data_IF_756023895033
#
_entry.id   IF_756023895033
#
_cell.length_a   1.000
_cell.length_b   1.000
_cell.length_c   1.000
_cell.angle_alpha   90.00
_cell.angle_beta   90.00
_cell.angle_gamma   90.00
#
_symmetry.space_group_name_H-M   'P 1'
#
loop_
_entity.id
_entity.type
_entity.pdbx_description
1 polymer ?
#
# COMPACT_ATOMS: atom_id res chain seq x y z
N UNK A 1 -10.10 -18.84 -6.65
CA UNK A 1 -8.79 -17.76 -7.47
C UNK A 1 -8.73 -16.94 -6.67
N UNK A 2 -7.15 -16.06 -6.33
CA UNK A 2 -6.90 -15.30 -5.97
C UNK A 2 -6.85 -14.12 -6.69
N UNK A 3 -6.87 -12.53 -6.00
CA UNK A 3 -7.58 -11.77 -6.79
C UNK A 3 -5.99 -10.75 -6.33
N UNK A 4 -5.96 -9.86 -7.07
CA UNK A 4 -5.10 -8.24 -6.73
C UNK A 4 -5.74 -7.16 -6.25
N UNK A 5 -5.97 -6.55 -5.13
CA UNK A 5 -6.82 -5.69 -4.53
C UNK A 5 -6.05 -4.49 -4.67
N UNK A 6 -6.37 -3.51 -5.73
CA UNK A 6 -5.79 -2.46 -5.68
C UNK A 6 -6.71 -1.51 -4.96
N UNK A 7 -6.61 -0.38 -4.06
CA UNK A 7 -7.05 0.79 -3.50
C UNK A 7 -6.46 2.18 -4.61
N UNK A 8 -7.38 2.59 -5.22
CA UNK A 8 -7.39 4.12 -5.68
C UNK A 8 -8.53 5.16 -4.92
N UNK A 9 -7.99 6.52 -4.95
CA UNK A 9 -8.33 7.73 -4.87
C UNK A 9 -8.44 8.58 -5.87
N UNK A 10 -9.49 9.70 -5.84
CA UNK A 10 -8.70 10.54 -6.52
C UNK A 10 -7.11 11.72 -6.61
N UNK A 11 -6.25 10.81 -5.49
CA UNK A 11 -5.11 11.68 -5.96
C UNK A 11 -4.28 11.53 -7.33
N UNK A 12 -3.41 12.20 -7.48
CA UNK A 12 -2.09 12.22 -7.80
C UNK A 12 -1.28 10.54 -8.45
N UNK A 13 -1.37 10.14 -7.28
CA UNK A 13 -0.85 8.64 -6.86
C UNK A 13 -2.05 7.81 -7.36
N UNK A 14 -3.12 7.72 -7.83
CA UNK A 14 -4.02 6.62 -8.15
C UNK A 14 -3.58 6.06 -9.84
N UNK A 15 -3.31 6.89 -10.51
CA UNK A 15 -2.49 6.75 -11.91
C UNK A 15 -1.28 5.46 -11.58
N UNK A 16 -0.44 5.67 -10.66
CA UNK A 16 0.90 4.83 -10.26
C UNK A 16 -0.11 3.44 -9.86
N UNK A 17 -0.89 3.53 -9.02
CA UNK A 17 -1.47 2.11 -7.98
C UNK A 17 -1.61 1.80 -9.59
N UNK A 18 -2.59 2.28 -10.34
CA UNK A 18 -2.64 1.58 -11.73
C UNK A 18 -2.10 0.72 -12.73
N UNK A 19 -0.72 1.26 -12.58
CA UNK A 19 -0.18 0.70 -13.53
C UNK A 19 1.05 -0.16 -12.75
N UNK A 20 1.30 -0.04 -11.71
CA UNK A 20 1.80 -0.84 -10.44
C UNK A 20 0.95 -2.11 -10.61
N UNK A 21 -0.14 -1.84 -10.36
CA UNK A 21 -1.25 -3.13 -10.15
C UNK A 21 -1.65 -3.74 -12.02
N UNK A 22 -1.16 -3.12 -12.63
CA UNK A 22 -1.36 -4.01 -14.35
C UNK A 22 0.15 -4.66 -14.31
N UNK A 23 1.04 -3.54 -14.29
CA UNK A 23 2.22 -4.80 -13.82
C UNK A 23 2.10 -6.14 -12.88
N UNK A 24 1.79 -6.03 -12.03
CA UNK A 24 2.14 -6.85 -11.15
C UNK A 24 1.05 -8.37 -11.28
N UNK A 25 -0.32 -7.38 -11.80
CA UNK A 25 -1.01 -8.55 -12.12
C UNK A 25 -0.53 -9.47 -13.99
N UNK A 26 0.11 -9.15 -14.53
CA UNK A 26 0.56 -9.45 -15.91
C UNK A 26 1.44 -10.51 -15.00
N UNK A 27 2.45 -10.17 -14.01
CA UNK A 27 3.94 -11.33 -13.70
C UNK A 27 2.99 -12.43 -12.80
N UNK A 28 1.93 -11.99 -11.94
CA UNK A 28 1.13 -12.82 -11.28
C UNK A 28 -0.22 -13.91 -12.21
N UNK A 29 -0.25 -13.47 -13.28
CA UNK A 29 -1.73 -14.14 -14.08
C UNK A 29 -2.81 -14.03 -13.21
N UNK A 30 -3.14 -12.77 -12.42
CA UNK A 30 -3.88 -12.81 -11.50
C UNK A 30 -5.15 -11.56 -11.68
N UNK A 31 -6.69 -11.94 -11.50
CA UNK A 31 -7.53 -10.70 -11.92
C UNK A 31 -7.50 -9.85 -10.95
N UNK A 32 -8.00 -8.46 -11.28
CA UNK A 32 -7.67 -7.44 -10.39
C UNK A 32 -9.07 -6.83 -9.90
N UNK A 33 -9.46 -6.55 -8.39
CA UNK A 33 -10.38 -6.16 -8.32
C UNK A 33 -10.10 -4.93 -7.43
N UNK A 34 -10.40 -3.70 -8.10
CA UNK A 34 -10.02 -1.82 -8.20
C UNK A 34 -11.17 -1.53 -7.47
N UNK A 35 -10.76 -1.13 -6.05
CA UNK A 35 -11.58 -0.58 -5.28
C UNK A 35 -11.23 1.01 -4.78
N UNK A 36 -12.40 1.32 -4.35
CA UNK A 36 -12.40 3.06 -3.94
C UNK A 36 -13.32 2.98 -3.32
N UNK A 37 -12.89 3.51 -1.85
CA UNK A 37 -13.63 3.48 -0.84
C UNK A 37 -14.44 5.05 -0.49
N UNK A 38 -15.47 5.60 -0.35
CA UNK A 38 -16.11 6.27 -0.33
C UNK A 38 -16.14 6.54 1.28
N UNK A 39 -15.18 7.11 1.92
CA UNK A 39 -14.80 7.61 3.44
C UNK A 39 -16.32 7.96 4.04
N UNK A 40 -15.97 7.33 5.04
CA UNK A 40 -17.39 8.16 6.51
C UNK A 40 -17.21 9.68 5.81
N UNK A 41 -18.10 10.26 6.17
CA UNK A 41 -18.65 11.71 6.23
C UNK A 41 -18.35 11.64 7.48
N UNK A 42 -16.61 13.29 7.60
CA UNK A 42 -16.11 13.49 8.51
C UNK A 42 -17.43 14.21 9.74
N UNK A 43 -17.32 13.20 10.96
CA UNK A 43 -18.00 13.70 11.89
C UNK A 43 -17.74 15.38 12.82
N UNK A 44 -16.51 15.68 12.10
CA UNK A 44 -16.32 17.12 11.99
C UNK A 44 -16.99 17.85 11.68
N UNK A 45 -17.99 18.13 11.06
CA UNK A 45 -19.09 18.62 10.18
C UNK A 45 -20.33 18.11 10.83
N UNK A 46 -20.38 17.80 12.72
CA UNK A 46 -21.61 17.45 13.29
C UNK A 46 -21.88 18.85 13.54
N UNK A 47 -22.88 19.98 13.84
CA UNK A 47 -22.93 20.78 14.03
C UNK A 47 -22.44 21.67 15.26
N UNK A 48 -21.82 22.24 15.32
CA UNK A 48 -21.34 22.92 16.97
C UNK A 48 -22.48 23.10 17.82
N UNK A 49 -22.35 22.86 18.45
CA UNK A 49 -23.69 22.74 19.49
C UNK A 49 -24.11 23.94 19.64
N UNK A 50 -24.97 24.52 18.27
CA UNK A 50 -25.60 26.22 18.62
C UNK A 50 -26.78 25.93 19.43
N UNK A 51 -27.36 25.10 19.98
CA UNK A 51 -28.36 24.63 20.70
C UNK A 51 -28.96 25.48 21.84
N UNK A 52 -28.30 26.85 21.86
CA UNK A 52 -28.94 27.27 22.92
C UNK A 52 -29.89 28.98 22.48
N UNK A 53 -29.82 28.80 21.42
CA UNK A 53 -30.33 30.32 21.11
C UNK A 53 -31.89 30.02 19.64
N UNK A 54 -31.95 29.24 18.80
CA UNK A 54 -32.71 28.83 18.26
C UNK A 54 -34.11 28.84 18.20
N UNK A 55 -35.29 29.44 17.39
CA UNK A 55 -36.72 29.43 17.24
C UNK A 55 -36.78 27.78 16.64
N UNK A 56 -37.81 27.08 17.37
CA UNK A 56 -38.41 25.96 17.22
C UNK A 56 -38.52 25.57 15.45
N UNK A 57 -39.33 26.55 14.67
CA UNK A 57 -39.08 26.82 13.21
C UNK A 57 -37.89 26.76 12.48
N UNK A 58 -36.83 27.81 12.92
CA UNK A 58 -35.52 28.13 12.52
C UNK A 58 -34.96 26.81 12.18
N UNK A 59 -34.88 25.94 13.43
CA UNK A 59 -34.04 24.53 13.67
C UNK A 59 -34.82 23.65 12.84
N UNK A 60 -35.94 23.50 12.41
CA UNK A 60 -35.97 22.34 11.23
C UNK A 60 -35.75 22.96 10.39
N UNK A 61 -36.10 24.17 9.40
CA UNK A 61 -36.19 24.34 8.50
C UNK A 61 -33.89 24.09 8.30
N UNK A 62 -33.26 24.67 9.02
CA UNK A 62 -31.55 24.29 9.08
C UNK A 62 -31.72 22.55 9.00
N UNK A 63 -32.16 21.49 9.85
CA UNK A 63 -32.22 19.98 9.52
C UNK A 63 -32.47 20.21 8.39
N UNK A 64 -33.81 20.54 7.71
CA UNK A 64 -33.88 20.18 6.32
C UNK A 64 -32.71 20.43 5.35
N UNK A 65 -32.13 21.67 4.98
CA UNK A 65 -30.82 22.31 4.72
C UNK A 65 -29.74 21.27 4.50
N UNK A 66 -29.76 20.77 5.92
CA UNK A 66 -28.43 20.03 6.28
C UNK A 66 -28.49 19.14 5.45
N UNK A 67 -29.50 18.52 5.76
CA UNK A 67 -29.98 17.39 5.06
C UNK A 67 -30.34 16.95 4.20
N UNK A 68 -30.87 18.17 3.11
CA UNK A 68 -30.51 18.02 1.65
C UNK A 68 -28.69 18.50 0.97
N UNK A 69 -28.38 18.95 1.51
CA UNK A 69 -27.04 19.42 1.35
C UNK A 69 -26.32 18.06 1.59
N UNK A 70 -26.05 17.22 2.08
CA UNK A 70 -25.39 15.93 2.96
C UNK A 70 -25.79 14.73 1.72
N UNK A 71 -27.43 14.55 1.36
CA UNK A 71 -27.42 14.00 0.17
C UNK A 71 -27.20 14.02 -1.10
N UNK A 72 -27.08 15.91 -1.30
CA UNK A 72 -26.31 15.95 -2.87
C UNK A 72 -24.89 15.78 -2.75
N UNK A 73 -24.05 16.15 -1.76
CA UNK A 73 -22.97 15.48 -1.07
C UNK A 73 -22.39 14.27 -1.60
N UNK A 74 -23.13 13.16 -0.89
CA UNK A 74 -23.26 11.36 -1.28
C UNK A 74 -23.67 11.31 -2.28
N UNK A 75 -24.43 12.25 -3.26
CA UNK A 75 -25.05 11.84 -4.53
C UNK A 75 -23.26 11.93 -5.64
N UNK A 76 -22.75 13.29 -5.14
CA UNK A 76 -21.31 13.78 -5.88
C UNK A 76 -20.39 12.41 -5.82
N UNK A 77 -19.88 12.43 -4.68
CA UNK A 77 -19.48 11.82 -4.04
C UNK A 77 -19.60 10.23 -4.86
N UNK A 78 -20.36 9.71 -5.14
CA UNK A 78 -20.71 8.39 -5.50
C UNK A 78 -20.76 8.43 -7.10
N UNK A 79 -20.82 9.49 -7.70
CA UNK A 79 -20.71 9.77 -9.06
C UNK A 79 -18.97 9.73 -9.45
N UNK A 80 -18.47 10.66 -8.64
CA UNK A 80 -16.97 10.99 -8.58
C UNK A 80 -16.18 9.92 -8.29
N UNK A 81 -16.59 9.11 -7.57
CA UNK A 81 -16.02 7.21 -7.32
C UNK A 81 -15.95 6.79 -8.15
N UNK A 82 -17.19 6.88 -9.25
CA UNK A 82 -17.43 5.69 -10.07
C UNK A 82 -16.43 6.67 -11.51
N UNK A 83 -16.63 7.91 -11.52
CA UNK A 83 -15.24 8.23 -12.67
C UNK A 83 -14.25 7.84 -12.37
N UNK A 84 -13.22 7.98 -11.24
CA UNK A 84 -12.06 7.42 -10.32
C UNK A 84 -11.77 5.69 -11.17
N UNK A 85 -13.30 5.04 -10.76
CA UNK A 85 -12.68 3.53 -10.73
C UNK A 85 -13.14 3.67 -12.57
N UNK A 86 -13.68 4.27 -13.31
CA UNK A 86 -13.82 4.00 -14.63
C UNK A 86 -12.63 4.27 -15.00
N UNK A 87 -11.55 5.48 -14.85
CA UNK A 87 -10.58 6.34 -15.07
C UNK A 87 -9.66 4.91 -15.08
N UNK A 88 -9.20 4.48 -14.01
CA UNK A 88 -8.48 3.58 -13.31
C UNK A 88 -8.36 2.43 -13.79
N UNK A 89 -9.80 1.68 -14.42
CA UNK A 89 -10.01 0.55 -14.94
C UNK A 89 -9.45 0.80 -16.76
N UNK A 90 -9.72 1.92 -17.14
CA UNK A 90 -9.29 2.08 -18.43
C UNK A 90 -7.92 1.92 -18.84
N UNK A 91 -7.21 2.65 -18.20
CA UNK A 91 -5.60 2.57 -17.53
C UNK A 91 -5.06 1.03 -17.47
N UNK A 92 -5.50 0.22 -16.34
CA UNK A 92 -5.30 -0.62 -16.34
C UNK A 92 -5.29 -1.86 -18.05
N UNK A 93 -6.23 -2.21 -18.67
CA UNK A 93 -6.60 -2.57 -19.41
C UNK A 93 -5.72 -2.62 -20.62
N UNK A 94 -5.92 -1.04 -20.26
CA UNK A 94 -4.84 -0.31 -21.87
C UNK A 94 -3.26 -0.47 -21.68
N UNK A 95 -2.87 -0.92 -20.48
CA UNK A 95 -1.71 -1.37 -19.40
C UNK A 95 -0.91 -2.86 -20.01
N UNK A 96 -2.40 -3.58 -19.58
CA UNK A 96 -2.10 -5.22 -19.92
C UNK A 96 -3.03 -5.68 -19.92
N UNK A 97 -3.15 -7.00 -20.72
CA UNK A 97 -4.42 -7.82 -20.76
C UNK A 97 -4.61 -8.69 -19.62
N UNK A 98 -5.17 -7.86 -18.49
CA UNK A 98 -5.72 -8.33 -17.36
C UNK A 98 -7.44 -7.86 -17.38
N UNK A 99 -7.95 -9.10 -16.31
CA UNK A 99 -9.38 -8.90 -15.73
C UNK A 99 -9.13 -7.40 -14.58
N UNK A 100 -10.06 -6.60 -14.85
CA UNK A 100 -10.28 -5.68 -13.62
C UNK A 100 -11.85 -5.54 -13.27
N UNK A 101 -12.08 -5.82 -12.40
CA UNK A 101 -13.35 -5.53 -11.67
C UNK A 101 -13.63 -4.42 -10.72
N UNK A 102 -14.34 -3.40 -11.18
CA UNK A 102 -13.86 -1.84 -10.20
C UNK A 102 -15.21 -2.37 -9.04
N UNK A 103 -15.38 -2.02 -8.10
CA UNK A 103 -15.89 -2.11 -6.32
C UNK A 103 -15.90 -0.67 -5.73
N UNK A 104 -16.87 -0.46 -6.23
CA UNK A 104 -16.79 0.91 -5.44
C UNK A 104 -17.95 0.51 -3.82
N UNK A 105 -17.35 0.91 -2.93
CA UNK A 105 -17.41 1.14 -1.47
C UNK A 105 -17.55 2.16 -0.53
N UNK A 106 -18.86 1.90 0.48
CA UNK A 106 -19.33 2.82 1.52
C UNK A 106 -18.32 2.34 2.47
N UNK A 107 -17.56 3.43 3.23
CA UNK A 107 -17.37 2.79 4.59
C UNK A 107 -15.94 3.23 4.31
N UNK A 108 -14.96 2.60 5.78
CA UNK A 108 -13.85 2.63 5.66
C UNK A 108 -13.26 1.66 4.99
N UNK A 109 -11.93 2.48 3.88
CA UNK A 109 -11.28 1.59 3.44
C UNK A 109 -10.26 0.26 4.14
N UNK A 110 -10.34 0.35 5.63
CA UNK A 110 -9.95 -0.61 6.10
C UNK A 110 -10.91 -1.88 6.05
N UNK A 111 -12.16 -1.67 6.59
CA UNK A 111 -12.64 -2.51 6.53
C UNK A 111 -13.49 -3.05 5.27
N UNK A 112 -13.03 -2.58 3.88
CA UNK A 112 -13.58 -2.88 2.52
C UNK A 112 -12.32 -3.89 2.39
N UNK A 113 -10.98 -3.61 2.61
CA UNK A 113 -9.86 -4.51 2.84
C UNK A 113 -10.07 -5.80 3.26
N UNK A 114 -10.04 -5.65 4.57
CA UNK A 114 -10.63 -7.08 5.53
C UNK A 114 -11.66 -7.88 4.58
N UNK A 115 -12.58 -7.71 4.55
CA UNK A 115 -13.90 -8.10 3.84
C UNK A 115 -13.06 -8.69 2.55
N UNK A 116 -12.10 -8.23 1.93
CA UNK A 116 -11.51 -8.75 0.52
C UNK A 116 -10.57 -9.95 1.08
N UNK A 117 -9.84 -9.81 2.05
CA UNK A 117 -8.06 -10.28 2.29
C UNK A 117 -8.30 -11.95 1.92
N UNK A 118 -9.39 -12.89 2.50
CA UNK A 118 -9.89 -13.91 2.15
C UNK A 118 -9.17 -14.00 0.31
N UNK A 119 -9.42 -13.44 -0.48
CA UNK A 119 -9.49 -13.74 -1.89
C UNK A 119 -8.50 -12.95 -2.25
N UNK A 120 -7.46 -12.00 -1.29
CA UNK A 120 -7.00 -11.29 -1.88
C UNK A 120 -5.37 -12.05 -1.61
N UNK A 121 -4.28 -11.94 -3.19
CA UNK A 121 -3.09 -12.99 -2.66
C UNK A 121 -2.03 -11.04 -2.88
N UNK A 122 -2.50 -10.17 -2.88
CA UNK A 122 -1.72 -9.05 -3.19
C UNK A 122 -2.67 -7.81 -2.93
N UNK A 123 -2.35 -6.73 -2.07
CA UNK A 123 -2.96 -5.51 -1.92
C UNK A 123 -2.28 -4.23 -2.25
N UNK A 124 -2.41 -3.59 -3.25
CA UNK A 124 -1.94 -2.38 -3.73
C UNK A 124 -2.05 -1.01 -2.99
N UNK A 125 -1.57 -0.55 -2.53
CA UNK A 125 -2.01 1.39 -1.83
C UNK A 125 -1.04 2.51 -2.46
N UNK A 126 -1.44 3.65 -2.54
CA UNK A 126 -0.93 4.48 -2.69
C UNK A 126 -0.21 5.03 -1.65
N UNK A 127 1.06 5.65 -1.53
CA UNK A 127 1.99 6.04 -0.21
C UNK A 127 1.39 7.24 0.34
N UNK A 128 0.52 8.03 -0.44
CA UNK A 128 -0.10 8.93 -0.26
C UNK A 128 -1.89 9.00 -0.78
N UNK A 129 -2.51 9.75 -0.35
CA UNK A 129 -4.16 9.88 -0.77
C UNK A 129 -4.44 10.91 -1.08
N UNK A 130 -5.55 11.46 -1.57
CA UNK A 130 -6.18 12.76 -1.85
C UNK A 130 -6.14 14.07 -0.62
N UNK A 131 -5.84 13.28 0.65
CA UNK A 131 -5.82 14.50 1.92
C UNK A 131 -4.39 14.92 1.89
N UNK A 132 -3.67 14.34 1.14
CA UNK A 132 -2.04 15.04 1.04
C UNK A 132 -1.86 16.51 0.56
N UNK A 133 -2.76 17.15 0.57
CA UNK A 133 -2.62 18.29 -0.16
C UNK A 133 -2.17 19.93 1.24
N UNK A 134 -1.69 19.14 2.06
CA UNK A 134 -1.28 20.17 3.38
C UNK A 134 0.50 19.42 2.92
N UNK A 135 1.28 20.62 3.36
CA UNK A 135 2.86 20.82 3.23
C UNK A 135 3.04 20.11 4.87
N UNK A 136 3.57 18.77 4.60
CA UNK A 136 4.00 18.00 5.45
C UNK A 136 4.03 16.95 5.20
N UNK A 137 5.28 15.93 5.42
CA UNK A 137 6.00 14.46 5.14
C UNK A 137 5.13 13.76 5.48
N UNK A 138 3.88 13.35 5.79
CA UNK A 138 2.71 12.30 6.33
C UNK A 138 2.58 11.36 5.41
N UNK A 139 2.65 10.04 5.56
CA UNK A 139 1.60 8.95 5.29
C UNK A 139 0.70 9.28 5.50
N UNK A 140 -0.44 9.25 3.99
CA UNK A 140 -1.56 8.81 4.19
C UNK A 140 -2.37 8.20 5.63
N UNK A 141 -3.18 8.90 6.18
CA UNK A 141 -3.78 8.03 7.26
C UNK A 141 -4.28 7.03 7.48
N UNK A 142 -4.99 6.60 5.76
CA UNK A 142 -5.60 5.15 6.32
C UNK A 142 -4.27 4.19 5.80
N UNK A 143 -2.88 4.66 4.97
CA UNK A 143 -1.90 3.82 4.74
C UNK A 143 -1.56 2.94 5.97
N UNK A 144 -1.53 3.10 6.58
CA UNK A 144 -0.45 2.84 8.40
C UNK A 144 -1.50 1.98 8.64
N UNK A 145 -2.61 2.26 9.19
CA UNK A 145 -4.26 1.40 8.99
C UNK A 145 -4.03 0.34 8.22
N UNK A 146 -4.39 0.34 6.90
CA UNK A 146 -4.13 -0.97 5.60
C UNK A 146 -3.04 -1.92 5.65
N UNK A 147 -1.83 -1.79 5.93
CA UNK A 147 -0.77 -2.41 6.17
C UNK A 147 -1.04 -2.94 7.49
N UNK A 148 -1.23 -2.58 8.61
CA UNK A 148 -1.49 -3.08 9.74
C UNK A 148 -2.71 -3.74 10.05
N UNK A 149 -3.58 -3.90 8.99
CA UNK A 149 -4.85 -4.69 9.30
C UNK A 149 -4.68 -6.30 8.13
N UNK A 150 -3.70 -5.94 6.88
CA UNK A 150 -3.66 -6.86 5.93
C UNK A 150 -2.56 -8.12 6.50
N UNK A 151 -3.59 -8.97 6.29
CA UNK A 151 -2.85 -10.71 6.70
C UNK A 151 -2.07 -10.96 5.30
N UNK A 152 -2.41 -10.07 4.14
CA UNK A 152 -1.81 -10.85 2.93
C UNK A 152 -0.59 -9.65 2.26
N UNK A 153 0.53 -9.60 1.02
CA UNK A 153 1.70 -9.18 1.05
C UNK A 153 0.54 -7.80 1.04
N UNK A 154 1.49 -6.54 1.08
CA UNK A 154 0.79 -5.19 0.35
C UNK A 154 2.30 -4.74 -0.24
N UNK A 155 1.83 -3.89 -1.45
CA UNK A 155 2.94 -3.31 -2.32
C UNK A 155 2.60 -1.81 -2.00
N UNK A 156 2.76 -1.07 -1.38
CA UNK A 156 3.43 0.85 -1.13
C UNK A 156 3.36 1.26 -1.99
N UNK A 157 2.69 1.60 -3.11
CA UNK A 157 3.52 2.48 -4.39
C UNK A 157 3.71 3.52 -4.12
N UNK A 158 4.74 4.15 -5.17
CA UNK A 158 5.52 5.66 -4.81
C UNK A 158 4.90 6.27 -6.09
N UNK A 159 5.30 7.81 -6.11
CA UNK A 159 4.23 8.52 -6.93
C UNK A 159 4.77 8.19 -8.91
N UNK A 160 5.34 7.73 -9.36
CA UNK A 160 6.24 7.37 -10.38
C UNK A 160 6.17 5.28 -10.96
N UNK A 161 5.46 5.38 -11.73
CA UNK A 161 5.89 3.98 -12.09
C UNK A 161 7.16 3.72 -12.89
N UNK A 162 7.55 2.89 -12.74
CA UNK A 162 8.80 2.03 -13.60
C UNK A 162 8.81 0.16 -13.28
N UNK A 163 8.81 -0.03 -14.42
CA UNK A 163 8.76 -1.73 -14.20
C UNK A 163 10.06 -2.18 -12.87
N UNK A 164 9.81 -3.23 -11.72
CA UNK A 164 10.50 -3.02 -11.33
C UNK A 164 11.70 -4.54 -12.20
N UNK A 165 13.11 -3.90 -11.87
CA UNK A 165 14.15 -4.69 -12.89
C UNK A 165 15.24 -5.16 -11.68
N UNK A 166 15.14 -4.40 -10.47
CA UNK A 166 15.87 -4.74 -9.52
C UNK A 166 14.95 -4.24 -8.10
N UNK A 167 14.98 -5.47 -6.98
CA UNK A 167 14.73 -4.94 -5.89
C UNK A 167 15.78 -5.28 -4.58
N UNK A 168 15.44 -4.58 -3.50
CA UNK A 168 16.46 -4.74 -2.15
C UNK A 168 15.93 -5.43 -1.53
N UNK A 169 16.14 -6.67 -0.78
CA UNK A 169 15.72 -7.10 0.92
C UNK A 169 16.40 -6.67 1.52
N UNK A 170 15.65 -6.10 2.41
CA UNK A 170 15.94 -5.50 3.77
C UNK A 170 16.05 -6.79 4.98
N UNK A 171 17.67 -6.79 5.50
CA UNK A 171 17.55 -8.49 6.00
C UNK A 171 18.43 -8.08 7.23
N UNK A 172 17.48 -8.84 8.55
CA UNK A 172 17.90 -8.28 9.98
C UNK A 172 18.89 -9.69 10.46
N UNK A 173 17.98 -10.92 9.58
CA UNK A 173 17.98 -12.60 10.27
C UNK A 173 16.98 -12.97 11.04
N UNK A 174 15.62 -12.04 10.85
CA UNK A 174 14.40 -12.51 12.08
C UNK A 174 13.26 -13.32 11.25
N UNK A 175 12.84 -13.75 11.82
CA UNK A 175 11.70 -14.41 11.04
C UNK A 175 11.02 -14.17 10.07
N UNK A 176 10.51 -12.48 9.86
CA UNK A 176 9.58 -11.64 9.45
C UNK A 176 10.45 -11.79 8.22
N UNK A 177 11.90 -11.58 8.15
CA UNK A 177 13.04 -11.42 7.04
C UNK A 177 13.00 -12.39 6.47
N UNK A 178 12.92 -14.00 6.73
CA UNK A 178 13.26 -15.03 6.59
C UNK A 178 11.91 -15.30 5.40
N UNK A 179 10.90 -15.41 6.16
CA UNK A 179 9.53 -15.00 5.83
C UNK A 179 9.23 -14.39 3.82
N UNK A 180 9.47 -13.23 4.23
CA UNK A 180 9.80 -12.35 2.70
C UNK A 180 10.63 -13.17 2.00
N UNK A 181 12.08 -13.96 2.20
CA UNK A 181 12.12 -14.34 1.30
C UNK A 181 12.28 -15.76 0.81
N UNK A 182 11.10 -16.25 1.28
CA UNK A 182 10.46 -17.72 0.89
C UNK A 182 9.74 -16.69 0.25
N UNK A 183 8.84 -15.86 0.59
CA UNK A 183 7.43 -15.54 -0.23
C UNK A 183 7.90 -14.86 -1.37
N UNK A 184 8.57 -14.21 -1.27
CA UNK A 184 9.16 -13.57 -3.13
C UNK A 184 10.51 -14.90 -3.92
N UNK A 185 10.86 -15.75 -3.29
CA UNK A 185 11.05 -17.29 -3.65
C UNK A 185 9.74 -18.00 -4.80
N UNK A 186 8.59 -17.96 -3.93
CA UNK A 186 7.71 -18.88 -4.37
C UNK A 186 6.59 -17.71 -5.23
N UNK A 187 7.12 -16.53 -5.61
CA UNK A 187 5.78 -15.91 -6.32
C UNK A 187 6.54 -15.60 -7.63
N UNK A 188 6.03 -15.43 -9.06
CA UNK A 188 6.37 -15.41 -9.70
C UNK A 188 6.44 -13.59 -10.19
N UNK A 189 5.91 -12.81 -9.16
CA UNK A 189 5.99 -11.41 -8.95
C UNK A 189 7.20 -10.54 -9.13
N UNK A 190 8.00 -11.07 -9.03
CA UNK A 190 9.63 -10.23 -9.07
C UNK A 190 10.58 -11.37 -10.30
N UNK A 191 9.88 -12.23 -10.66
CA UNK A 191 10.76 -13.54 -11.58
C UNK A 191 11.63 -12.32 -12.69
N UNK A 192 12.85 -12.42 -13.15
CA UNK A 192 13.34 -11.78 -13.75
C UNK A 192 13.91 -10.40 -13.57
N UNK A 193 13.81 -10.14 -12.01
CA UNK A 193 14.69 -9.08 -11.45
C UNK A 193 16.08 -8.98 -10.81
N UNK A 194 16.83 -8.98 -10.50
CA UNK A 194 17.83 -8.81 -10.00
C UNK A 194 17.59 -8.09 -8.61
N UNK A 195 18.30 -9.16 -7.89
CA UNK A 195 17.79 -9.17 -6.31
C UNK A 195 19.28 -8.76 -5.77
N UNK A 196 18.51 -7.82 -4.69
CA UNK A 196 19.88 -6.89 -3.59
C UNK A 196 19.51 -7.76 -2.19
N UNK A 197 20.75 -7.77 -1.28
CA UNK A 197 20.26 -8.59 0.37
C UNK A 197 20.86 -7.35 1.08
N UNK A 198 20.89 -6.49 1.49
CA UNK A 198 21.11 -5.65 2.69
C UNK A 198 21.38 -6.36 4.37
N UNK A 199 21.91 -6.74 4.70
CA UNK A 199 22.25 -6.08 6.66
C UNK A 199 22.92 -5.40 6.93
N UNK A 200 21.89 -4.52 7.97
CA UNK A 200 22.43 -3.26 8.20
C UNK A 200 23.06 -3.33 9.78
N UNK A 201 24.21 -3.50 10.44
CA UNK A 201 25.23 -3.45 12.22
C UNK A 201 24.49 -4.94 12.42
N UNK A 202 24.56 -5.92 11.91
CA UNK A 202 24.68 -7.19 12.06
C UNK A 202 25.90 -7.69 11.10
N UNK A 203 25.78 -9.55 11.49
CA UNK A 203 27.15 -10.19 11.24
C UNK A 203 26.93 -10.91 10.11
N UNK A 204 27.54 -10.89 8.66
CA UNK A 204 27.52 -10.84 7.39
C UNK A 204 26.90 -12.25 7.39
N UNK A 205 27.01 -13.21 8.33
CA UNK A 205 26.43 -14.75 8.21
C UNK A 205 25.23 -14.82 8.48
N UNK A 206 24.70 -13.69 8.75
CA UNK A 206 23.27 -13.71 9.05
C UNK A 206 21.89 -14.31 7.46
N UNK A 207 22.85 -13.31 6.20
CA UNK A 207 22.48 -13.39 5.14
C UNK A 207 22.14 -14.85 4.05
N UNK A 208 23.46 -15.45 4.65
CA UNK A 208 23.49 -16.63 3.92
C UNK A 208 22.95 -17.57 3.34
N UNK A 209 22.39 -17.87 4.39
CA UNK A 209 21.08 -18.79 3.60
C UNK A 209 19.93 -18.05 2.46
N UNK A 210 19.53 -17.24 3.28
CA UNK A 210 18.58 -16.04 2.71
C UNK A 210 19.00 -16.05 0.77
N UNK A 211 20.31 -15.69 1.33
CA UNK A 211 21.10 -15.61 -0.55
C UNK A 211 20.94 -16.71 -1.10
N UNK A 212 21.02 -17.85 -0.71
CA UNK A 212 21.61 -19.28 -1.08
C UNK A 212 19.83 -19.72 -1.66
N UNK A 213 18.59 -19.45 -0.72
CA UNK A 213 17.53 -19.42 -1.31
C UNK A 213 17.28 -18.49 -2.58
N UNK A 214 17.58 -17.74 -2.37
CA UNK A 214 16.89 -16.70 -3.70
C UNK A 214 17.80 -17.28 -4.72
N UNK A 215 19.16 -17.65 -5.24
CA UNK A 215 20.08 -18.12 -5.84
C UNK A 215 19.07 -19.83 -5.94
N UNK A 216 19.18 -20.26 -5.21
CA UNK A 216 18.40 -21.39 -5.58
C UNK A 216 16.70 -21.59 -6.30
N UNK A 217 15.99 -20.09 -6.30
CA UNK A 217 14.86 -19.74 -6.56
C UNK A 217 15.28 -18.99 -7.99
N UNK A 218 16.33 -19.56 -8.60
CA UNK A 218 16.73 -18.70 -10.21
C UNK A 218 16.99 -17.37 -10.06
N UNK A 219 17.30 -16.15 -9.15
CA UNK A 219 17.50 -14.89 -8.84
C UNK A 219 19.30 -15.02 -9.04
N UNK A 220 19.31 -13.66 -9.79
CA UNK A 220 20.74 -12.88 -9.76
C UNK A 220 20.73 -12.40 -8.51
N UNK A 221 21.84 -12.51 -7.27
CA UNK A 221 21.77 -12.10 -6.48
C UNK A 221 23.23 -11.80 -6.13
N UNK A 222 23.36 -9.88 -5.75
CA UNK A 222 24.44 -9.21 -4.92
C UNK A 222 24.11 -9.14 -3.33
N UNK A 223 25.27 -9.47 -2.90
CA UNK A 223 25.06 -8.79 -1.61
C UNK A 223 25.89 -7.51 -0.93
N UNK A 224 25.16 -6.95 0.08
CA UNK A 224 25.09 -5.77 0.76
C UNK A 224 25.68 -5.91 2.09
N UNK A 225 26.79 -5.42 2.64
CA UNK A 225 26.95 -4.71 3.82
C UNK A 225 27.07 -4.05 4.48
N UNK A 226 26.35 -3.45 5.59
CA UNK A 226 26.42 -2.27 6.26
C UNK A 226 26.52 -1.88 7.26
N UNK A 227 27.30 -0.75 7.98
CA UNK A 227 27.70 -0.03 9.37
C UNK A 227 26.59 0.58 9.73
N UNK A 228 26.13 1.00 10.90
CA UNK A 228 25.52 1.67 11.32
C UNK A 228 23.99 1.28 11.14
N UNK A 229 22.94 2.76 11.24
CA UNK A 229 21.20 2.49 11.23
C UNK A 229 20.96 1.83 9.89
N UNK A 230 19.73 1.17 10.17
CA UNK A 230 19.00 0.60 9.01
C UNK A 230 18.25 1.44 7.93
N UNK A 231 17.91 2.29 8.34
CA UNK A 231 17.27 3.45 7.22
C UNK A 231 18.36 3.79 6.56
N UNK A 232 19.70 4.39 7.39
CA UNK A 232 20.11 5.37 6.02
C UNK A 232 21.32 3.97 5.36
N UNK A 233 21.39 3.04 6.12
CA UNK A 233 21.89 1.95 4.86
C UNK A 233 20.96 1.94 3.79
N UNK A 234 19.98 1.08 4.18
CA UNK A 234 18.94 1.00 3.31
C UNK A 234 18.36 2.40 2.38
N UNK A 235 18.53 3.47 2.44
CA UNK A 235 18.16 4.36 1.68
C UNK A 235 19.31 5.06 0.71
N UNK A 236 20.65 4.83 1.39
CA UNK A 236 21.93 4.68 1.13
C UNK A 236 21.67 3.45 -0.53
N UNK A 237 21.70 2.16 -0.09
CA UNK A 237 21.72 1.35 -1.03
C UNK A 237 20.90 1.11 -2.27
N UNK A 238 19.85 1.93 -1.85
CA UNK A 238 18.54 2.12 -2.71
C UNK A 238 18.93 2.94 -3.95
N UNK A 239 19.87 3.84 -3.86
CA UNK A 239 20.05 5.34 -4.44
C UNK A 239 21.26 4.71 -5.06
N UNK A 240 22.36 4.22 -4.10
CA UNK A 240 23.42 3.86 -5.15
C UNK A 240 23.28 2.65 -6.04
N UNK A 241 22.74 1.58 -5.89
CA UNK A 241 22.08 0.69 -7.20
C UNK A 241 20.55 0.56 -7.66
N UNK A 242 20.26 1.68 -7.77
CA UNK A 242 19.18 2.40 -8.96
C UNK A 242 18.26 1.05 -8.31
N UNK A 243 17.86 1.14 -7.07
CA UNK A 243 16.84 0.23 -6.27
C UNK A 243 15.43 0.23 -7.04
N UNK A 244 14.86 -1.11 -7.62
CA UNK A 244 13.21 -0.20 -8.55
C UNK A 244 12.08 -0.66 -7.26
N UNK A 245 12.66 -1.40 -6.14
CA UNK A 245 11.71 -2.02 -5.26
C UNK A 245 12.54 -2.51 -3.93
N UNK A 246 11.89 -1.87 -2.52
CA UNK A 246 12.22 -2.67 -1.31
C UNK A 246 11.47 -3.67 -0.95
N UNK A 247 11.65 -4.45 -0.15
CA UNK A 247 11.17 -6.16 0.22
C UNK A 247 11.43 -5.87 1.30
N UNK A 248 10.23 -5.59 2.16
CA UNK A 248 10.53 -5.86 3.74
C UNK A 248 9.55 -6.85 4.28
N UNK A 249 9.77 -7.51 5.53
CA UNK A 249 8.99 -8.09 6.69
C UNK A 249 8.34 -7.67 7.59
N UNK A 250 7.02 -7.64 7.39
CA UNK A 250 6.26 -7.31 8.63
C UNK A 250 6.98 -7.68 10.31
N UNK A 251 7.25 -6.94 10.91
CA UNK A 251 7.97 -7.01 11.77
C UNK A 251 7.58 -8.12 12.93
N UNK A 252 8.88 -8.67 13.26
CA UNK A 252 8.43 -10.43 13.91
C UNK A 252 9.07 -9.78 15.52
N UNK A 253 9.72 -9.23 16.10
CA UNK A 253 9.91 -8.86 17.49
C UNK A 253 9.10 -9.41 18.55
N UNK A 254 8.92 -10.25 18.55
CA UNK A 254 7.78 -11.32 19.84
C UNK A 254 6.23 -10.84 19.59
N UNK A 255 5.67 -12.26 19.87
CA UNK A 255 4.18 -12.77 19.75
C UNK A 255 3.31 -11.80 20.25
N UNK A 256 3.49 -11.41 20.57
CA UNK A 256 2.55 -10.11 21.91
C UNK A 256 2.26 -8.31 20.77
N UNK A 257 3.05 -8.44 19.71
CA UNK A 257 3.51 -7.47 18.55
C UNK A 257 2.87 -7.60 17.07
N UNK A 258 1.93 -8.34 17.35
CA UNK A 258 1.13 -8.54 15.74
C UNK A 258 0.42 -7.32 15.10
N UNK A 259 0.01 -6.47 16.34
CA UNK A 259 -0.70 -5.50 16.38
C UNK A 259 0.29 -3.83 15.99
N UNK A 260 1.43 -4.29 16.04
CA UNK A 260 2.58 -2.60 15.82
C UNK A 260 2.89 -3.19 13.92
N UNK A 261 3.27 -2.23 13.60
CA UNK A 261 4.15 -2.11 12.00
C UNK A 261 5.68 -1.99 12.79
N UNK A 262 6.51 -2.02 12.33
CA UNK A 262 7.77 -1.92 13.47
C UNK A 262 8.27 -0.24 12.93
N UNK A 263 8.82 0.67 14.17
CA UNK A 263 9.28 1.59 13.66
C UNK A 263 9.88 1.48 12.43
N UNK A 264 11.22 0.98 11.96
CA UNK A 264 11.89 0.89 10.76
C UNK A 264 10.92 1.12 9.55
N UNK A 265 9.90 0.16 9.86
CA UNK A 265 9.25 -0.52 8.61
C UNK A 265 8.46 1.04 8.08
N UNK A 266 8.11 1.88 8.94
CA UNK A 266 6.99 3.10 8.97
C UNK A 266 8.12 3.96 8.31
N UNK A 267 9.37 3.85 9.06
CA UNK A 267 9.90 5.04 8.56
C UNK A 267 10.90 5.01 7.41
N UNK A 268 10.73 3.79 7.03
CA UNK A 268 11.47 3.25 5.51
C UNK A 268 10.35 3.72 4.82
N UNK A 269 8.85 3.04 4.93
CA UNK A 269 7.60 3.79 3.94
C UNK A 269 7.57 5.15 3.60
N UNK A 270 8.33 6.00 4.66
CA UNK A 270 7.97 7.52 4.85
C UNK A 270 9.25 7.97 3.81
N UNK A 271 10.51 7.26 4.15
CA UNK A 271 11.54 8.20 3.19
C UNK A 271 12.16 7.74 1.92
N UNK A 272 11.32 6.28 1.53
CA UNK A 272 12.17 5.60 0.56
C UNK A 272 11.16 5.83 -0.91
N UNK A 273 11.80 6.36 -1.74
CA UNK A 273 11.59 6.89 -2.95
C UNK A 273 10.86 5.80 -3.77
N UNK A 274 11.13 5.03 -3.35
CA UNK A 274 10.54 3.50 -4.78
C UNK A 274 9.31 2.64 -3.64
N UNK A 275 8.79 1.87 -4.26
CA UNK A 275 7.44 1.33 -3.99
C UNK A 275 8.55 0.22 -2.45
N UNK A 276 7.47 0.04 -1.76
CA UNK A 276 7.93 -0.94 -0.94
C UNK A 276 7.12 -2.03 -0.68
N UNK A 277 7.35 -3.26 -0.83
CA UNK A 277 6.35 -5.15 -0.94
C UNK A 277 6.66 -4.94 0.82
N UNK A 278 5.56 -5.25 1.58
CA UNK A 278 5.87 -5.51 2.58
C UNK A 278 4.72 -7.23 2.65
N UNK A 279 5.69 -7.98 3.54
CA UNK A 279 5.21 -9.40 4.00
C UNK A 279 4.73 -9.49 4.95
N UNK A 280 3.48 -10.55 5.83
CA UNK A 280 2.84 -10.00 6.72
C UNK A 280 3.58 -11.52 7.56
#
# INVERSE_FOLDING_TARGET
MDTIAAFIDGSTYAASVCDHTAWAAGHLGAPVVLVHALGRPDSSSAPADLSGNLRLGARRALLEKLARHDQDRAALAVERGRAILDDGRARMIAAADIEVTPRLRRGDPVEALEEMMETTRLALIGKRGEDASGEMVHLGSNLERLVRASTRPVMVVSRAFRPVETFLIAFDGGASATRAVERVCDSPLLKGAEAHVLTAGGKADRMVAAVERLRAAGFAVTEHHAEGGPEEAIAACVRAHGIGMLVLGKSGHSRLRQLFIGSTTLELMRVCPVPVLIFP
#
